data_IF_877437536349
#
_entry.id   IF_877437536349
#
_cell.length_a   1.000
_cell.length_b   1.000
_cell.length_c   1.000
_cell.angle_alpha   90.00
_cell.angle_beta   90.00
_cell.angle_gamma   90.00
#
_symmetry.space_group_name_H-M   'P 1'
#
loop_
_entity.id
_entity.type
_entity.pdbx_description
1 polymer ?
#
# COMPACT_ATOMS: atom_id res chain seq x y z
N UNK A 1 -1.04 -17.02 -4.54
CA UNK A 1 -0.33 -16.21 -4.93
C UNK A 1 0.53 -16.65 -3.77
N UNK A 2 1.90 -16.49 -4.14
CA UNK A 2 3.16 -16.74 -3.30
C UNK A 2 3.63 -15.76 -3.18
N UNK A 3 3.45 -14.98 -1.64
CA UNK A 3 4.12 -13.60 -0.90
C UNK A 3 5.37 -13.61 -2.03
N UNK A 4 5.35 -12.78 -2.55
CA UNK A 4 7.45 -12.54 -3.30
C UNK A 4 7.69 -11.31 -2.51
N UNK A 5 8.95 -11.18 -1.98
CA UNK A 5 9.63 -10.10 -1.24
C UNK A 5 10.61 -9.18 -2.76
N UNK A 6 10.13 -7.67 -2.52
CA UNK A 6 11.05 -7.17 -3.53
C UNK A 6 10.59 -5.20 -3.65
N UNK A 7 10.31 -4.90 -4.43
CA UNK A 7 10.34 -3.40 -4.55
C UNK A 7 9.11 -2.94 -4.22
N UNK A 8 7.96 -3.51 -4.63
CA UNK A 8 6.63 -2.90 -4.51
C UNK A 8 6.68 -3.39 -2.54
N UNK A 9 7.70 -4.19 -1.99
CA UNK A 9 7.19 -5.02 -0.49
C UNK A 9 7.57 -3.54 0.16
N UNK A 10 9.00 -2.79 -0.33
CA UNK A 10 9.52 -2.18 0.86
C UNK A 10 8.87 -0.80 0.26
N UNK A 11 8.17 -0.35 -1.16
CA UNK A 11 8.10 1.05 -1.61
C UNK A 11 6.53 0.75 -0.24
N UNK A 12 5.54 -0.12 -0.77
CA UNK A 12 4.37 0.11 0.40
C UNK A 12 4.69 0.22 1.53
N UNK A 13 6.08 -0.42 2.01
CA UNK A 13 5.68 -0.30 3.60
C UNK A 13 6.36 1.42 4.27
N UNK A 14 7.05 1.78 3.04
CA UNK A 14 7.37 3.84 3.40
C UNK A 14 6.31 4.47 2.99
N UNK A 15 5.45 4.18 1.93
CA UNK A 15 4.42 4.91 1.59
C UNK A 15 3.22 4.41 2.45
N UNK A 16 2.54 3.84 2.95
CA UNK A 16 1.47 3.61 3.99
C UNK A 16 1.88 4.96 5.38
N UNK A 17 2.64 4.71 6.13
CA UNK A 17 3.26 5.28 7.35
C UNK A 17 3.20 6.47 6.34
N UNK A 18 3.78 7.24 5.77
CA UNK A 18 3.66 8.58 5.11
C UNK A 18 2.40 9.19 4.69
N UNK A 19 1.18 7.99 4.19
CA UNK A 19 -0.46 8.35 3.41
C UNK A 19 -0.77 8.37 5.47
N UNK A 20 -0.85 7.79 6.15
CA UNK A 20 -1.08 7.85 8.02
C UNK A 20 -0.62 9.52 8.22
N UNK A 21 0.33 9.32 8.58
CA UNK A 21 0.87 10.97 8.11
C UNK A 21 0.16 12.15 7.53
N UNK A 22 0.02 12.31 6.76
CA UNK A 22 -0.85 13.08 5.73
C UNK A 22 -1.77 13.12 6.31
N UNK A 23 -2.50 11.91 6.61
CA UNK A 23 -4.32 11.99 6.87
C UNK A 23 -4.31 12.46 8.07
N UNK A 24 -3.14 12.53 9.24
CA UNK A 24 -3.13 12.66 10.64
C UNK A 24 -3.30 14.40 10.85
N UNK A 25 -2.18 14.76 9.85
CA UNK A 25 -2.06 16.10 9.57
C UNK A 25 -3.66 17.03 9.26
N UNK A 26 -4.07 16.34 8.28
CA UNK A 26 -5.47 16.67 8.11
C UNK A 26 -6.78 16.81 9.01
N UNK A 27 -6.56 15.58 9.39
CA UNK A 27 -7.58 15.49 10.81
C UNK A 27 -7.46 16.51 11.68
N UNK A 28 -6.02 17.00 12.36
CA UNK A 28 -5.45 18.12 13.39
C UNK A 28 -6.02 19.42 12.28
N UNK A 29 -6.43 19.43 11.29
CA UNK A 29 -6.51 20.78 10.76
C UNK A 29 -7.94 20.86 10.94
N UNK A 30 -8.56 19.76 10.22
CA UNK A 30 -9.89 19.73 10.55
C UNK A 30 -10.64 19.65 11.93
N UNK A 31 -10.12 19.52 12.97
CA UNK A 31 -9.94 19.44 13.99
C UNK A 31 -9.82 20.81 15.21
N UNK A 32 -9.09 21.72 13.97
CA UNK A 32 -8.47 22.89 14.86
C UNK A 32 -9.54 23.98 13.96
N UNK A 33 -10.47 23.93 12.54
CA UNK A 33 -11.62 24.45 12.24
C UNK A 33 -12.39 24.14 12.82
N UNK A 34 -12.92 22.98 13.66
CA UNK A 34 -14.14 22.69 13.97
C UNK A 34 -14.15 22.52 16.03
N UNK A 35 -12.62 23.64 16.39
CA UNK A 35 -12.55 23.63 17.20
C UNK A 35 -12.71 22.11 18.53
N UNK A 36 -12.67 21.23 17.92
CA UNK A 36 -12.73 19.90 18.69
C UNK A 36 -11.20 19.09 18.92
N UNK A 37 -11.15 18.55 19.85
CA UNK A 37 -9.81 17.71 20.10
C UNK A 37 -8.93 17.01 19.12
N UNK A 38 -7.82 18.01 19.03
CA UNK A 38 -6.97 17.03 17.81
C UNK A 38 -6.67 15.56 18.33
N UNK A 39 -6.13 14.58 17.14
CA UNK A 39 -5.78 13.10 17.09
C UNK A 39 -5.13 12.65 18.49
N UNK A 40 -5.31 12.01 19.15
CA UNK A 40 -4.59 11.69 20.52
C UNK A 40 -3.95 10.28 20.50
N UNK A 41 -4.13 10.05 19.18
CA UNK A 41 -3.19 8.63 19.05
C UNK A 41 -1.31 8.79 18.76
N UNK A 42 -0.90 7.77 19.19
CA UNK A 42 0.55 7.66 19.59
C UNK A 42 1.13 7.36 18.03
N UNK A 43 1.70 8.30 17.18
CA UNK A 43 1.62 8.19 15.88
C UNK A 43 2.34 7.16 15.85
N UNK A 44 4.05 7.32 16.26
CA UNK A 44 5.33 5.99 16.08
C UNK A 44 4.18 4.82 16.27
N UNK A 45 3.49 4.29 16.90
CA UNK A 45 3.08 2.62 16.93
C UNK A 45 2.10 2.82 15.89
N UNK A 46 1.12 3.66 15.42
CA UNK A 46 0.71 3.63 13.98
C UNK A 46 1.16 3.64 13.09
N UNK A 47 2.46 4.28 12.49
CA UNK A 47 3.68 4.12 12.10
C UNK A 47 4.25 2.90 11.65
N UNK A 48 4.04 2.27 12.56
CA UNK A 48 5.09 0.28 12.59
C UNK A 48 3.60 -0.24 11.93
N UNK A 49 2.66 -0.22 12.63
CA UNK A 49 1.65 -0.82 12.12
C UNK A 49 1.34 -0.95 10.96
N UNK A 50 1.02 0.70 10.08
CA UNK A 50 0.95 1.09 8.62
C UNK A 50 2.26 0.67 8.12
N UNK A 51 3.56 0.56 8.08
CA UNK A 51 4.70 -0.06 7.64
C UNK A 51 4.51 -1.52 7.23
N UNK A 52 4.36 -2.03 8.35
CA UNK A 52 4.25 -4.12 8.02
C UNK A 52 2.88 -3.99 8.03
N UNK A 53 1.91 -3.26 7.38
CA UNK A 53 0.56 -3.43 6.57
C UNK A 53 1.39 -3.45 4.76
N UNK A 54 1.58 -1.99 4.92
CA UNK A 54 2.37 -2.02 3.91
C UNK A 54 3.39 -2.90 3.37
N UNK A 55 4.06 -3.54 4.34
CA UNK A 55 4.75 -4.25 3.61
C UNK A 55 4.07 -5.55 3.13
N UNK A 56 3.42 -6.27 3.96
CA UNK A 56 2.37 -7.17 3.65
C UNK A 56 1.82 -6.83 2.43
N UNK A 57 1.21 -6.29 2.12
CA UNK A 57 0.32 -5.02 0.55
C UNK A 57 1.56 -5.51 -0.45
N UNK A 58 2.71 -5.38 -0.63
CA UNK A 58 3.65 -5.16 -0.98
C UNK A 58 4.18 -6.28 -1.57
N UNK A 59 4.05 -7.33 -0.70
CA UNK A 59 5.02 -8.49 -1.26
C UNK A 59 3.70 -9.05 -1.58
N UNK A 60 1.94 -9.27 -1.54
CA UNK A 60 1.24 -9.90 -2.35
C UNK A 60 0.67 -9.25 -3.43
N UNK A 61 1.30 -7.63 -3.90
CA UNK A 61 0.75 -6.68 -4.99
C UNK A 61 2.26 -7.33 -5.88
N UNK A 62 3.44 -7.52 -5.59
CA UNK A 62 4.84 -7.59 -6.22
C UNK A 62 4.70 -8.94 -7.28
N UNK A 63 3.72 -10.23 -7.03
CA UNK A 63 3.87 -11.11 -8.38
C UNK A 63 2.50 -10.84 -9.08
N UNK A 64 1.39 -9.88 -8.86
CA UNK A 64 0.46 -9.64 -9.67
C UNK A 64 1.51 -8.26 -10.99
N UNK A 65 2.16 -7.47 -10.29
CA UNK A 65 2.54 -6.76 -11.07
C UNK A 65 3.81 -7.16 -11.85
N UNK A 66 4.75 -7.95 -11.69
CA UNK A 66 4.80 -8.97 -12.67
C UNK A 66 4.59 -9.48 -13.57
N UNK A 67 3.61 -10.21 -13.01
CA UNK A 67 2.98 -11.10 -14.41
C UNK A 67 2.13 -9.99 -15.08
N UNK A 68 1.67 -8.97 -14.77
CA UNK A 68 1.34 -7.98 -15.22
C UNK A 68 2.21 -7.27 -16.47
N UNK A 69 3.60 -7.31 -15.85
CA UNK A 69 4.36 -6.85 -17.07
C UNK A 69 4.74 -7.86 -18.42
N UNK A 70 4.42 -9.09 -17.81
CA UNK A 70 4.70 -10.25 -18.32
C UNK A 70 3.68 -10.39 -19.80
N UNK A 71 2.57 -9.97 -19.14
CA UNK A 71 1.61 -9.56 -19.86
C UNK A 71 1.52 -8.78 -21.34
N UNK A 72 1.74 -7.54 -20.18
CA UNK A 72 2.11 -6.52 -21.54
C UNK A 72 3.05 -6.93 -22.65
N UNK A 73 4.37 -7.38 -22.65
CA UNK A 73 5.06 -7.67 -23.27
C UNK A 73 4.74 -8.76 -24.02
N UNK A 74 3.64 -9.55 -23.83
CA UNK A 74 2.66 -10.76 -25.02
C UNK A 74 2.34 -9.97 -25.85
N UNK A 75 1.55 -8.71 -25.50
CA UNK A 75 0.81 -7.70 -26.06
C UNK A 75 -0.71 -8.69 -25.78
N UNK A 76 -0.64 -9.37 -24.71
CA UNK A 76 -1.99 -10.06 -24.13
C UNK A 76 -2.97 -9.03 -23.62
N UNK A 77 -4.37 -9.94 -23.57
CA UNK A 77 -5.35 -8.98 -22.37
C UNK A 77 -4.68 -8.66 -21.17
N UNK A 78 -4.28 -7.56 -20.37
CA UNK A 78 -3.68 -7.66 -19.47
C UNK A 78 -4.94 -8.90 -18.10
N UNK A 79 -6.36 -8.40 -18.11
CA UNK A 79 -7.39 -9.00 -17.38
C UNK A 79 -7.04 -10.75 -16.88
N UNK A 80 -7.19 -10.88 -18.32
CA UNK A 80 -7.25 -12.56 -18.92
C UNK A 80 -5.98 -13.09 -18.36
N UNK A 81 -5.01 -12.53 -18.93
CA UNK A 81 -3.73 -13.18 -18.10
C UNK A 81 -2.75 -13.44 -16.65
N UNK A 82 -3.15 -12.17 -16.02
CA UNK A 82 -3.40 -11.77 -14.46
C UNK A 82 -4.36 -12.85 -13.80
N UNK A 83 -5.60 -12.73 -14.01
CA UNK A 83 -6.94 -13.50 -12.71
C UNK A 83 -6.58 -14.50 -14.03
N UNK A 84 -6.57 -15.14 -14.90
CA UNK A 84 -7.18 -16.33 -15.58
C UNK A 84 -5.64 -16.84 -16.19
N UNK A 85 -4.56 -17.45 -15.41
CA UNK A 85 -3.60 -18.03 -15.85
C UNK A 85 -3.70 -19.24 -16.92
N UNK A 86 -4.39 -19.66 -17.96
CA UNK A 86 -3.90 -20.95 -18.43
C UNK A 86 -3.15 -21.62 -18.41
N UNK A 87 -2.92 -22.76 -17.24
CA UNK A 87 -2.23 -23.27 -16.82
C UNK A 87 -1.30 -24.19 -17.31
#
# INVERSE_FOLDING_TARGET
MTPTIGLFSFALAVLCPLLYLLARQLRKGIAYANGTDGPKERPKIYCVIWAIMGFILGSLYQPLHERGEECIAASQPLVQCVVFPSR
#
